data_IF_272851214942
#
_entry.id   IF_272851214942
#
_cell.length_a   1.000
_cell.length_b   1.000
_cell.length_c   1.000
_cell.angle_alpha   90.00
_cell.angle_beta   90.00
_cell.angle_gamma   90.00
#
_symmetry.space_group_name_H-M   'P 1'
#
loop_
_entity.id
_entity.type
_entity.pdbx_description
1 polymer ?
#
# COMPACT_ATOMS: atom_id res chain seq x y z
N UNK A 1 -28.32 1.95 8.02
CA UNK A 1 -29.20 2.02 6.69
C UNK A 1 -28.05 1.51 5.49
N UNK A 2 -27.73 0.94 4.51
CA UNK A 2 -27.13 0.79 3.76
C UNK A 2 -26.36 1.99 2.80
N UNK A 3 -25.48 2.06 2.54
CA UNK A 3 -25.23 3.58 1.76
C UNK A 3 -24.28 2.88 0.84
N UNK A 4 -25.28 2.37 -0.20
CA UNK A 4 -24.57 1.84 -1.63
C UNK A 4 -24.68 2.37 -2.81
N UNK A 5 -25.59 4.00 -3.11
CA UNK A 5 -26.03 4.26 -3.82
C UNK A 5 -25.69 5.58 -3.61
N UNK A 6 -25.70 6.48 -5.01
CA UNK A 6 -25.51 8.29 -4.79
C UNK A 6 -26.81 8.35 -3.81
N UNK A 7 -28.18 8.44 -4.51
CA UNK A 7 -29.10 8.74 -3.29
C UNK A 7 -29.04 8.58 -1.91
N UNK A 8 -28.67 7.21 -1.59
CA UNK A 8 -28.53 6.83 -0.23
C UNK A 8 -27.48 7.70 0.66
N UNK A 9 -26.13 8.01 -0.42
CA UNK A 9 -25.57 9.48 0.04
C UNK A 9 -26.22 10.70 0.58
N UNK A 10 -26.94 10.98 -0.87
CA UNK A 10 -27.07 12.22 -0.44
C UNK A 10 -28.36 12.33 0.80
N UNK A 11 -29.11 11.01 0.78
CA UNK A 11 -30.06 11.23 2.37
C UNK A 11 -29.37 11.17 3.24
N UNK A 12 -28.27 10.35 3.50
CA UNK A 12 -27.29 10.47 4.92
C UNK A 12 -26.35 11.83 4.47
N UNK A 13 -25.71 12.32 3.83
CA UNK A 13 -25.29 13.68 3.69
C UNK A 13 -25.92 14.62 4.40
N UNK A 14 -27.43 14.69 3.97
CA UNK A 14 -28.18 15.72 4.46
C UNK A 14 -28.90 15.37 5.72
N UNK A 15 -28.96 14.43 6.32
CA UNK A 15 -29.35 14.33 7.84
C UNK A 15 -28.43 14.20 8.48
N UNK A 16 -27.20 14.48 8.03
CA UNK A 16 -25.66 14.90 9.04
C UNK A 16 -25.62 16.20 8.74
N UNK A 17 -26.02 17.24 7.80
CA UNK A 17 -25.85 18.29 7.53
C UNK A 17 -24.17 18.98 6.95
N UNK A 18 -23.47 17.48 6.36
CA UNK A 18 -22.44 17.85 5.66
C UNK A 18 -22.65 18.47 4.45
N UNK A 19 -21.77 19.28 3.82
CA UNK A 19 -22.30 20.19 2.88
C UNK A 19 -21.73 19.21 1.35
N UNK A 20 -22.92 19.31 0.33
CA UNK A 20 -22.59 19.33 -0.94
C UNK A 20 -23.00 20.12 -1.72
N UNK A 21 -22.57 19.92 -2.87
CA UNK A 21 -23.36 20.19 -4.00
C UNK A 21 -23.11 19.18 -5.66
N UNK A 22 -22.24 18.52 -5.59
CA UNK A 22 -22.04 17.51 -6.62
C UNK A 22 -21.40 16.35 -5.82
N UNK A 23 -21.74 15.21 -6.35
CA UNK A 23 -21.47 13.74 -5.94
C UNK A 23 -20.84 13.23 -7.13
N UNK A 24 -19.72 12.18 -6.84
CA UNK A 24 -18.83 11.25 -7.89
C UNK A 24 -19.00 10.22 -6.86
N UNK A 25 -19.60 8.92 -7.80
CA UNK A 25 -19.27 7.51 -7.18
C UNK A 25 -17.35 7.98 -7.51
N UNK A 26 -16.43 7.30 -6.89
CA UNK A 26 -14.99 6.78 -7.72
C UNK A 26 -14.97 5.58 -8.18
N UNK A 27 -14.43 5.50 -8.97
CA UNK A 27 -14.14 4.08 -10.07
C UNK A 27 -13.02 3.38 -9.14
N UNK A 28 -12.41 2.29 -9.03
CA UNK A 28 -11.50 1.54 -8.27
C UNK A 28 -11.65 1.47 -6.68
N UNK A 29 -10.86 0.78 -6.24
CA UNK A 29 -11.51 0.11 -4.75
C UNK A 29 -12.15 -1.35 -4.45
N UNK A 30 -11.68 -2.65 -3.85
CA UNK A 30 -12.44 -3.40 -3.59
C UNK A 30 -13.36 -3.65 -2.78
N UNK A 31 -12.78 -3.05 -1.47
CA UNK A 31 -13.80 -3.16 -0.06
C UNK A 31 -14.82 -2.27 -0.12
N UNK A 32 -14.45 -1.15 -0.21
CA UNK A 32 -15.80 0.04 0.28
C UNK A 32 -16.43 0.47 -0.78
N UNK A 33 -17.45 1.38 -0.48
CA UNK A 33 -17.83 2.56 -1.26
C UNK A 33 -16.99 3.99 -1.17
N UNK A 34 -16.62 4.81 -1.88
CA UNK A 34 -15.91 5.88 -2.02
C UNK A 34 -16.80 6.52 -3.20
N UNK A 35 -16.74 8.11 -2.32
CA UNK A 35 -17.38 9.15 -3.46
C UNK A 35 -16.55 10.44 -3.25
N UNK A 36 -16.36 11.17 -4.46
CA UNK A 36 -15.88 12.31 -4.37
C UNK A 36 -17.37 13.27 -4.19
N UNK A 37 -17.02 14.10 -3.17
CA UNK A 37 -18.05 14.87 -3.46
C UNK A 37 -17.54 16.54 -3.19
N UNK A 38 -17.95 17.91 -3.97
CA UNK A 38 -17.65 18.78 -4.12
C UNK A 38 -18.40 19.99 -3.43
N UNK A 39 -18.35 20.78 -2.89
CA UNK A 39 -19.29 22.21 -2.12
C UNK A 39 -19.68 22.98 -2.98
N UNK A 40 -20.34 24.23 -2.58
CA UNK A 40 -20.50 25.17 -3.42
C UNK A 40 -19.44 26.03 -3.74
N UNK A 41 -18.68 26.18 -2.42
CA UNK A 41 -17.00 27.22 -2.67
C UNK A 41 -16.08 26.22 -3.40
N UNK A 42 -16.93 25.13 -4.24
CA UNK A 42 -15.48 24.38 -5.02
C UNK A 42 -14.45 23.19 -4.71
N UNK A 43 -14.33 23.18 -3.15
CA UNK A 43 -13.64 22.52 -2.30
C UNK A 43 -14.26 20.92 -2.54
N UNK A 44 -12.73 20.02 -2.79
CA UNK A 44 -13.61 18.65 -2.84
C UNK A 44 -13.55 17.82 -1.63
N UNK A 45 -13.84 16.94 -1.25
CA UNK A 45 -13.48 15.94 -0.40
C UNK A 45 -13.63 14.24 -0.54
N UNK A 46 -13.00 12.94 -0.01
CA UNK A 46 -13.47 11.98 -0.17
C UNK A 46 -14.83 11.44 1.03
N UNK A 47 -15.96 11.21 0.61
CA UNK A 47 -16.78 9.98 1.83
C UNK A 47 -16.41 8.78 1.17
N UNK A 48 -15.94 8.00 2.33
CA UNK A 48 -15.40 6.58 2.18
C UNK A 48 -16.82 5.81 3.19
N UNK A 49 -17.49 4.53 2.79
CA UNK A 49 -18.12 3.85 3.27
C UNK A 49 -18.04 2.24 3.63
N UNK A 50 -17.98 1.58 4.70
CA UNK A 50 -18.01 0.43 4.83
C UNK A 50 -19.15 -0.49 5.30
N UNK A 51 -19.94 -1.53 3.84
CA UNK A 51 -20.77 -2.59 4.33
C UNK A 51 -20.50 -3.83 4.77
N UNK A 52 -20.81 -4.77 5.37
CA UNK A 52 -20.37 -5.54 6.30
C UNK A 52 -19.50 -6.90 5.20
N UNK A 53 -19.61 -6.83 4.05
CA UNK A 53 -19.12 -6.97 2.67
C UNK A 53 -18.27 -6.79 1.99
N UNK A 54 -17.12 -7.71 0.86
CA UNK A 54 -16.80 -6.68 -0.61
C UNK A 54 -17.18 -6.21 -1.26
N UNK A 55 -17.27 -4.80 -1.49
CA UNK A 55 -18.16 -4.19 -2.44
C UNK A 55 -18.23 -4.66 -3.82
N UNK A 56 -17.35 -5.05 -4.30
CA UNK A 56 -17.10 -5.70 -5.75
C UNK A 56 -17.72 -7.63 -5.28
N UNK A 57 -17.59 -7.86 -3.99
CA UNK A 57 -18.01 -9.46 -4.55
C UNK A 57 -19.14 -9.01 -2.47
N UNK A 58 -20.14 -8.91 -3.19
CA UNK A 58 -21.01 -8.74 -1.81
C UNK A 58 -21.59 -10.20 -1.12
N UNK A 59 -21.11 -11.32 -1.83
CA UNK A 59 -21.50 -12.50 -0.95
C UNK A 59 -19.97 -12.70 -0.35
N UNK A 60 -19.18 -12.41 -0.24
CA UNK A 60 -17.77 -12.31 0.76
C UNK A 60 -17.69 -11.24 1.72
N UNK A 61 -18.50 -11.74 3.32
CA UNK A 61 -18.35 -10.88 4.30
C UNK A 61 -17.14 -10.57 4.44
N UNK A 62 -16.98 -9.00 4.69
CA UNK A 62 -15.72 -8.69 5.41
C UNK A 62 -16.15 -7.67 6.57
N UNK A 63 -15.63 -8.07 7.76
CA UNK A 63 -15.44 -7.44 8.87
C UNK A 63 -15.95 -5.50 9.08
N UNK A 64 -16.48 -4.92 9.33
CA UNK A 64 -17.28 -3.75 8.99
C UNK A 64 -16.29 -2.41 10.04
N UNK A 65 -15.85 -3.08 10.78
CA UNK A 65 -15.10 -2.21 12.22
C UNK A 65 -13.61 -2.22 11.12
N UNK A 66 -12.83 -2.55 9.81
CA UNK A 66 -11.78 -1.73 9.48
C UNK A 66 -11.81 -0.61 8.89
N UNK A 67 -13.10 0.06 8.94
CA UNK A 67 -12.96 1.60 8.46
C UNK A 67 -12.96 2.35 9.96
N UNK A 68 -13.04 1.68 11.00
CA UNK A 68 -12.64 2.28 12.45
C UNK A 68 -11.12 2.29 12.74
N UNK A 69 -9.99 1.56 12.05
CA UNK A 69 -8.74 1.49 12.32
C UNK A 69 -8.33 2.60 11.29
N UNK A 70 -8.94 2.75 10.20
CA UNK A 70 -8.80 4.02 9.15
C UNK A 70 -9.04 4.96 9.53
N UNK A 71 -9.91 5.03 10.79
CA UNK A 71 -10.30 6.60 10.98
C UNK A 71 -9.39 6.74 12.54
N UNK A 72 -9.00 5.43 13.23
CA UNK A 72 -7.93 5.88 14.39
C UNK A 72 -6.56 6.10 13.54
N UNK A 73 -6.03 5.36 12.57
CA UNK A 73 -4.86 5.99 11.49
C UNK A 73 -4.45 7.77 11.18
N UNK A 74 -5.88 7.79 10.36
CA UNK A 74 -6.44 8.99 10.04
C UNK A 74 -6.19 10.38 11.27
N UNK A 75 -6.11 10.04 11.95
CA UNK A 75 -6.72 10.84 13.55
C UNK A 75 -4.85 10.79 14.27
N UNK A 76 -4.58 9.78 14.21
CA UNK A 76 -3.27 9.70 15.33
C UNK A 76 -2.04 9.38 14.51
N UNK A 77 -1.88 8.90 12.86
CA UNK A 77 -0.41 9.13 12.36
C UNK A 77 -0.16 10.46 11.87
N UNK A 78 -0.74 11.31 11.72
CA UNK A 78 -0.59 12.71 11.74
C UNK A 78 0.41 13.23 12.58
N UNK A 79 0.62 12.83 13.90
CA UNK A 79 1.72 12.89 15.06
C UNK A 79 2.41 12.59 14.62
N UNK A 80 2.52 11.27 13.92
CA UNK A 80 3.69 10.20 13.79
C UNK A 80 4.52 10.41 12.63
N UNK A 81 4.25 11.40 11.61
CA UNK A 81 4.64 11.54 10.33
C UNK A 81 4.74 12.75 9.85
N UNK A 82 4.02 13.87 10.91
CA UNK A 82 3.55 15.17 10.19
C UNK A 82 4.67 16.16 9.74
N UNK A 83 6.16 16.05 9.82
CA UNK A 83 7.35 16.83 9.72
C UNK A 83 7.27 16.64 7.93
N UNK A 84 6.49 15.57 7.30
CA UNK A 84 7.03 15.34 5.75
C UNK A 84 6.03 16.17 4.98
N UNK A 85 6.42 17.16 4.13
CA UNK A 85 5.02 17.99 3.12
C UNK A 85 5.46 17.39 1.83
N UNK A 86 6.09 16.59 1.69
CA UNK A 86 5.88 15.83 -0.14
C UNK A 86 5.04 14.60 0.42
N UNK A 87 4.70 13.93 1.69
CA UNK A 87 4.27 12.48 1.45
C UNK A 87 3.18 12.69 2.84
N UNK A 88 1.97 12.58 2.47
CA UNK A 88 0.85 13.00 4.04
C UNK A 88 0.15 12.06 3.86
N UNK A 89 -0.90 11.64 4.95
CA UNK A 89 -2.44 11.20 4.94
C UNK A 89 -3.24 12.23 4.76
N UNK A 90 -4.59 11.58 4.35
CA UNK A 90 -5.59 12.36 4.06
C UNK A 90 -5.88 13.14 5.51
N UNK A 91 -6.22 14.16 5.10
CA UNK A 91 -6.69 14.57 7.04
C UNK A 91 -8.62 14.52 6.90
N UNK A 92 -8.56 14.13 8.20
CA UNK A 92 -9.96 13.38 8.22
C UNK A 92 -10.83 14.93 8.50
N UNK A 93 -11.84 14.93 8.29
CA UNK A 93 -12.73 15.95 8.63
C UNK A 93 -13.83 14.96 9.46
N UNK A 94 -14.43 14.17 9.28
CA UNK A 94 -15.80 13.49 10.11
C UNK A 94 -15.60 12.53 10.58
N UNK A 95 -15.97 11.79 11.11
CA UNK A 95 -16.10 10.21 11.47
C UNK A 95 -17.30 9.85 12.01
N UNK A 96 -18.25 9.36 10.93
CA UNK A 96 -20.29 8.73 12.09
C UNK A 96 -20.06 7.56 12.10
N UNK A 97 -19.59 6.65 13.67
CA UNK A 97 -19.22 5.57 13.93
C UNK A 97 -20.46 4.60 13.58
N UNK A 98 -21.60 5.20 13.90
CA UNK A 98 -22.51 4.36 13.61
C UNK A 98 -23.06 3.61 12.17
N UNK A 99 -22.89 4.82 10.98
CA UNK A 99 -22.87 4.52 9.65
C UNK A 99 -21.71 3.95 9.19
N UNK A 100 -20.90 4.01 9.83
CA UNK A 100 -19.37 3.67 9.05
C UNK A 100 -19.01 4.11 8.07
N UNK A 101 -19.00 5.58 8.42
CA UNK A 101 -18.90 6.66 7.18
C UNK A 101 -17.58 7.86 7.74
N UNK A 102 -16.24 7.98 7.17
CA UNK A 102 -15.46 9.05 6.64
C UNK A 102 -15.63 9.72 5.79
N UNK A 103 -15.07 11.12 6.38
CA UNK A 103 -14.94 12.19 5.08
C UNK A 103 -13.81 13.11 5.54
N UNK A 104 -13.12 12.66 4.70
CA UNK A 104 -11.28 12.78 4.31
C UNK A 104 -11.36 14.00 3.17
N UNK A 105 -9.88 15.03 3.66
CA UNK A 105 -9.44 15.29 2.21
C UNK A 105 -9.00 14.83 0.74
N UNK A 106 -9.58 14.96 -0.22
CA UNK A 106 -9.22 14.35 -1.57
C UNK A 106 -7.74 14.69 -1.39
N UNK A 107 -6.99 13.21 -1.96
CA UNK A 107 -5.77 13.12 -2.13
C UNK A 107 -5.14 12.93 -3.33
N UNK A 108 -6.10 13.82 -4.65
CA UNK A 108 -5.80 13.31 -5.65
C UNK A 108 -6.34 13.20 -6.96
N UNK A 109 -6.74 13.22 -8.31
CA UNK A 109 -7.46 12.79 -9.38
C UNK A 109 -6.92 11.65 -9.52
N UNK A 110 -5.43 11.14 -9.41
CA UNK A 110 -5.03 9.91 -10.50
C UNK A 110 -3.91 9.24 -9.15
N UNK A 111 -3.91 8.20 -9.12
CA UNK A 111 -3.04 7.01 -8.20
C UNK A 111 -1.69 6.89 -9.01
N UNK A 112 -0.83 6.84 -8.23
CA UNK A 112 0.96 6.58 -8.69
C UNK A 112 1.14 5.88 -9.30
N UNK A 113 0.26 4.34 -9.65
CA UNK A 113 0.10 3.37 -10.81
C UNK A 113 -0.20 4.10 -12.55
N UNK A 114 -1.34 4.37 -12.60
CA UNK A 114 -1.68 4.98 -13.48
C UNK A 114 -1.06 6.34 -13.91
N UNK A 115 -0.48 6.86 -13.21
CA UNK A 115 0.81 8.16 -13.18
C UNK A 115 1.70 7.70 -14.01
N UNK A 116 2.43 6.91 -13.30
CA UNK A 116 3.58 6.11 -13.60
C UNK A 116 3.41 5.71 -15.18
N UNK A 117 2.30 4.77 -15.48
CA UNK A 117 2.68 4.68 -17.03
C UNK A 117 2.16 5.51 -17.88
N UNK A 118 1.42 6.65 -17.99
CA UNK A 118 0.69 7.60 -18.20
C UNK A 118 1.49 8.87 -18.54
N UNK A 119 2.29 9.38 -17.01
CA UNK A 119 2.34 10.93 -17.60
C UNK A 119 4.67 10.33 -17.17
N UNK A 120 5.05 11.21 -18.35
CA UNK A 120 6.34 10.78 -18.43
C UNK A 120 7.40 12.42 -17.86
N UNK A 121 6.50 13.07 -17.59
CA UNK A 121 6.84 14.36 -16.95
C UNK A 121 7.01 14.36 -15.39
N UNK A 122 6.94 13.91 -14.50
CA UNK A 122 7.49 12.77 -13.49
C UNK A 122 8.30 12.40 -13.17
N UNK A 123 8.96 12.87 -12.12
CA UNK A 123 10.66 12.86 -11.42
C UNK A 123 10.09 11.46 -10.38
N UNK A 124 10.01 10.01 -11.03
CA UNK A 124 9.47 8.67 -10.86
C UNK A 124 10.43 8.45 -9.66
N UNK A 125 12.01 8.13 -9.74
CA UNK A 125 12.80 8.34 -8.87
C UNK A 125 12.81 9.13 -7.37
N UNK A 126 12.83 10.41 -7.86
CA UNK A 126 12.24 11.46 -6.57
C UNK A 126 11.02 10.88 -5.96
N UNK A 127 9.88 10.33 -6.52
CA UNK A 127 9.03 9.63 -5.92
C UNK A 127 8.83 8.34 -4.47
N UNK A 128 9.93 7.77 -5.58
CA UNK A 128 10.49 6.45 -4.91
C UNK A 128 11.14 6.67 -3.39
N UNK A 129 12.05 7.54 -3.87
CA UNK A 129 12.82 8.22 -2.85
C UNK A 129 11.95 8.85 -1.55
N UNK A 130 11.25 9.21 -1.94
CA UNK A 130 10.49 10.48 -0.96
C UNK A 130 9.45 9.47 -0.24
N UNK A 131 8.88 7.99 -0.78
CA UNK A 131 8.10 7.16 -0.43
C UNK A 131 8.60 6.18 0.81
N UNK A 132 10.32 6.24 0.23
CA UNK A 132 11.05 4.92 0.72
C UNK A 132 11.22 5.43 2.49
N UNK A 133 11.95 6.89 1.87
CA UNK A 133 12.23 7.61 3.57
C UNK A 133 11.03 7.71 4.53
N UNK A 134 9.81 8.22 3.80
CA UNK A 134 8.06 8.19 4.60
C UNK A 134 8.07 6.90 5.08
N UNK A 135 8.37 5.77 4.62
CA UNK A 135 7.49 4.31 4.92
C UNK A 135 8.49 4.31 5.89
N UNK A 136 9.71 3.98 5.92
CA UNK A 136 10.64 3.75 7.28
C UNK A 136 10.64 4.78 8.27
N UNK A 137 10.43 6.48 8.05
CA UNK A 137 10.55 6.75 9.39
C UNK A 137 9.52 6.58 10.00
N UNK A 138 8.11 6.23 9.47
CA UNK A 138 6.99 5.51 10.33
C UNK A 138 7.40 4.21 11.04
N UNK A 139 8.01 3.48 10.45
CA UNK A 139 7.88 1.98 11.20
C UNK A 139 9.39 2.43 12.04
N UNK A 140 9.71 3.35 12.12
CA UNK A 140 11.09 3.11 12.84
C UNK A 140 10.76 4.41 13.99
N UNK A 141 9.47 5.05 13.95
CA UNK A 141 9.05 6.07 15.26
C UNK A 141 8.11 5.25 15.83
N UNK A 142 7.12 4.40 15.35
CA UNK A 142 6.89 3.12 15.55
C UNK A 142 6.96 1.93 16.44
N UNK A 143 8.28 1.58 16.34
CA UNK A 143 9.21 0.58 16.87
C UNK A 143 9.53 1.33 18.38
N UNK A 144 9.57 2.41 18.80
CA UNK A 144 10.23 3.17 19.67
C UNK A 144 9.15 2.61 21.14
N UNK A 145 9.87 2.06 22.09
CA UNK A 145 8.90 1.97 23.01
C UNK A 145 7.78 2.22 23.54
N UNK A 146 7.83 3.54 23.88
CA UNK A 146 6.41 4.19 24.05
C UNK A 146 5.40 4.29 23.16
N UNK A 147 5.95 4.75 21.33
CA UNK A 147 4.91 4.42 20.33
C UNK A 147 4.69 2.88 20.26
N UNK A 148 5.30 1.86 20.22
CA UNK A 148 5.55 0.47 19.97
C UNK A 148 4.09 0.50 21.12
N UNK A 149 4.21 0.38 22.41
CA UNK A 149 2.84 -0.09 23.70
C UNK A 149 1.56 0.71 22.47
N UNK A 150 1.57 2.15 22.78
CA UNK A 150 0.67 2.49 22.10
C UNK A 150 -0.12 2.19 20.65
N UNK A 151 0.55 1.49 19.70
CA UNK A 151 0.43 1.17 18.81
C UNK A 151 -0.38 -0.34 19.07
N UNK A 152 0.34 -1.08 19.94
CA UNK A 152 0.15 -2.37 20.14
C UNK A 152 -1.49 -2.28 20.64
N UNK A 153 -1.66 -1.31 21.68
CA UNK A 153 -3.05 -1.56 22.24
C UNK A 153 -4.01 -0.82 21.54
N UNK A 154 -3.77 0.18 20.18
CA UNK A 154 -4.87 0.86 19.63
C UNK A 154 -4.92 0.08 18.46
N UNK A 155 -3.97 -0.57 17.83
CA UNK A 155 -4.02 -1.26 16.19
C UNK A 155 -3.94 -2.69 16.08
N UNK A 156 -5.11 -3.18 16.80
CA UNK A 156 -5.15 -4.78 16.99
C UNK A 156 -6.20 -5.14 15.68
N UNK A 157 -6.17 -4.77 14.85
CA UNK A 157 -6.54 -4.83 13.65
C UNK A 157 -6.97 -6.44 13.13
N UNK A 158 -7.83 -6.87 13.66
CA UNK A 158 -7.35 -8.85 13.44
C UNK A 158 -8.26 -8.88 11.88
N UNK A 159 -8.80 -7.53 11.07
CA UNK A 159 -9.17 -7.80 9.51
C UNK A 159 -7.64 -7.68 9.27
N UNK A 160 -7.02 -7.08 9.44
CA UNK A 160 -5.93 -6.60 8.35
C UNK A 160 -5.08 -7.87 8.96
N UNK A 161 -5.21 -8.76 10.03
CA UNK A 161 -4.08 -9.16 10.20
C UNK A 161 -4.72 -10.66 9.33
N UNK A 162 -5.72 -10.91 9.97
CA UNK A 162 -6.47 -12.32 8.50
C UNK A 162 -6.03 -12.01 6.90
N UNK A 163 -6.08 -10.69 6.57
CA UNK A 163 -6.71 -10.59 5.25
C UNK A 163 -5.06 -10.59 5.02
N UNK A 164 -3.97 -10.26 5.26
CA UNK A 164 -2.97 -10.14 5.06
C UNK A 164 -2.46 -12.17 4.62
N UNK A 165 -3.03 -12.67 5.19
CA UNK A 165 -2.60 -14.41 4.61
C UNK A 165 -3.02 -14.73 3.13
N UNK A 166 -4.32 -13.74 3.15
CA UNK A 166 -5.24 -14.37 1.96
C UNK A 166 -3.96 -14.17 0.15
N UNK A 167 -2.93 -13.33 0.20
CA UNK A 167 -1.92 -13.65 -1.10
C UNK A 167 -1.10 -15.64 -0.57
N UNK A 168 -0.66 -15.02 0.93
CA UNK A 168 0.03 -16.60 0.96
C UNK A 168 -0.76 -17.69 0.93
N UNK A 169 -2.46 -17.59 0.87
CA UNK A 169 -3.09 -19.12 1.22
C UNK A 169 -3.66 -19.71 -0.26
N UNK A 170 -3.32 -18.18 -1.51
CA UNK A 170 -3.75 -18.32 -2.90
C UNK A 170 -1.90 -19.03 -3.23
N UNK A 171 -1.15 -18.92 -2.77
CA UNK A 171 0.67 -18.52 -3.53
C UNK A 171 0.15 -20.82 -3.76
N UNK A 172 -0.52 -21.46 -3.37
CA UNK A 172 -0.42 -23.13 -3.74
C UNK A 172 -1.01 -23.17 -4.87
N UNK A 173 -2.49 -22.30 -4.88
CA UNK A 173 -3.44 -22.53 -6.08
C UNK A 173 -2.38 -21.85 -7.22
N UNK A 174 -1.43 -21.20 -7.46
CA UNK A 174 -1.06 -20.36 -8.31
C UNK A 174 0.01 -21.34 -9.13
N UNK A 175 1.32 -21.67 -8.04
CA UNK A 175 2.34 -22.62 -8.04
C UNK A 175 1.62 -24.22 -8.79
N UNK A 176 0.31 -24.77 -8.35
CA UNK A 176 -0.16 -25.79 -9.22
C UNK A 176 -0.24 -25.46 -10.66
N UNK A 177 -1.15 -24.23 -10.91
CA UNK A 177 -1.77 -23.63 -12.12
C UNK A 177 -0.20 -23.69 -13.21
N UNK A 178 0.73 -23.38 -12.98
CA UNK A 178 1.88 -23.44 -13.38
C UNK A 178 2.76 -24.73 -13.43
N UNK A 179 2.57 -25.38 -13.25
CA UNK A 179 3.00 -27.05 -12.76
C UNK A 179 4.09 -27.21 -12.07
N UNK A 180 4.19 -26.19 -10.96
CA UNK A 180 5.19 -26.34 -9.71
C UNK A 180 4.87 -27.15 -8.00
N UNK A 181 6.05 -27.63 -7.38
CA UNK A 181 5.22 -27.87 -6.07
C UNK A 181 4.71 -27.03 -5.24
N UNK A 182 3.10 -27.71 -5.02
CA UNK A 182 2.02 -27.15 -4.54
C UNK A 182 2.79 -27.44 -2.80
N UNK A 183 3.57 -27.77 -2.46
CA UNK A 183 3.89 -27.66 -0.70
C UNK A 183 5.13 -26.55 -0.37
N UNK A 184 5.55 -26.39 -1.62
CA UNK A 184 6.20 -25.25 -1.25
C UNK A 184 5.30 -23.91 -0.92
N UNK A 185 3.80 -23.89 -1.74
CA UNK A 185 3.18 -22.55 -0.99
C UNK A 185 2.39 -22.78 0.46
N UNK A 186 2.26 -24.27 0.49
CA UNK A 186 1.80 -24.32 1.27
C UNK A 186 2.87 -24.43 3.26
N UNK A 187 4.26 -24.76 2.49
CA UNK A 187 4.90 -24.28 3.87
C UNK A 187 5.45 -22.89 3.70
N UNK A 188 5.15 -22.45 2.82
CA UNK A 188 5.42 -20.81 2.62
C UNK A 188 4.37 -19.89 3.44
N UNK A 189 3.49 -20.57 3.07
CA UNK A 189 1.66 -19.91 3.77
C UNK A 189 2.10 -20.21 5.51
N UNK A 190 2.19 -21.48 5.72
CA UNK A 190 2.55 -21.85 7.34
C UNK A 190 3.88 -20.93 8.00
N UNK A 191 4.44 -20.68 7.41
CA UNK A 191 6.47 -20.03 7.84
C UNK A 191 5.56 -18.43 7.75
N UNK A 192 5.09 -17.68 6.84
CA UNK A 192 5.20 -16.63 6.40
C UNK A 192 3.74 -15.53 6.52
N UNK A 193 3.19 -16.94 6.48
CA UNK A 193 0.97 -16.12 6.37
C UNK A 193 0.60 -15.58 6.96
N UNK A 194 1.48 -15.94 8.62
CA UNK A 194 1.05 -15.11 9.81
C UNK A 194 2.16 -14.53 10.62
N UNK A 195 1.80 -13.71 11.30
CA UNK A 195 2.52 -12.50 12.14
C UNK A 195 2.50 -13.29 13.98
N UNK A 196 3.77 -13.36 14.46
CA UNK A 196 3.77 -13.82 15.88
C UNK A 196 4.18 -12.42 16.57
N UNK A 197 4.08 -12.79 17.82
CA UNK A 197 4.20 -11.84 18.64
C UNK A 197 6.10 -10.91 18.24
N UNK A 198 7.00 -11.72 17.75
CA UNK A 198 8.38 -10.74 17.31
C UNK A 198 7.95 -10.75 15.81
N UNK A 199 7.00 -10.61 14.81
CA UNK A 199 6.85 -9.82 13.69
C UNK A 199 5.78 -8.46 14.28
N UNK A 200 5.35 -8.60 15.49
CA UNK A 200 4.41 -7.26 15.84
C UNK A 200 5.44 -6.03 16.37
N UNK A 201 6.08 -5.09 15.43
CA UNK A 201 7.27 -4.06 16.21
C UNK A 201 7.00 -2.84 15.68
N UNK A 202 6.22 -3.15 15.03
CA UNK A 202 6.17 -1.09 14.22
C UNK A 202 4.85 -1.13 13.82
N UNK A 203 4.11 -0.11 13.29
CA UNK A 203 2.75 -0.02 12.77
C UNK A 203 3.04 0.34 10.90
N UNK A 204 2.33 -0.85 10.36
CA UNK A 204 2.50 -0.90 8.97
C UNK A 204 0.67 -0.72 8.73
N UNK A 205 0.66 -0.43 7.63
CA UNK A 205 -0.20 0.15 6.49
C UNK A 205 -0.88 -1.09 6.46
N UNK A 206 -0.20 -1.58 6.28
CA UNK A 206 -1.06 -3.10 5.77
C UNK A 206 -1.48 -3.58 4.22
N UNK A 207 -1.80 -2.77 3.54
CA UNK A 207 -1.96 -2.58 1.88
C UNK A 207 -1.06 -1.44 1.50
N UNK A 208 0.16 -1.46 1.43
CA UNK A 208 1.02 -0.65 1.02
C UNK A 208 1.71 -0.99 -0.39
N UNK A 209 0.88 -0.27 -1.49
CA UNK A 209 1.16 -0.57 -3.14
C UNK A 209 0.42 0.62 -3.70
N UNK A 210 1.10 0.96 -4.94
CA UNK A 210 1.37 2.22 -5.41
C UNK A 210 -0.02 2.74 -6.06
N UNK A 211 -1.82 1.75 -5.96
CA UNK A 211 -2.54 2.26 -6.55
C UNK A 211 -3.34 2.92 -5.16
N UNK A 212 -2.69 2.93 -3.63
CA UNK A 212 -2.63 3.60 -2.24
C UNK A 212 -2.31 4.56 -2.39
N UNK A 213 -1.16 5.50 -3.41
CA UNK A 213 -0.54 6.53 -3.34
C UNK A 213 -1.30 7.40 -4.43
N UNK A 214 -1.82 8.73 -4.16
CA UNK A 214 -2.60 9.03 -4.91
C UNK A 214 -1.68 10.36 -5.06
N UNK A 215 -1.69 11.40 -6.26
CA UNK A 215 -0.91 12.06 -6.61
C UNK A 215 -1.31 13.60 -6.45
N UNK A 216 -1.61 14.83 -5.40
CA UNK A 216 -2.08 16.04 -6.23
C UNK A 216 -2.02 16.90 -6.95
N UNK A 217 -2.66 17.26 -7.88
CA UNK A 217 -2.85 17.87 -8.98
C UNK A 217 -1.62 19.41 -8.89
N UNK A 218 -1.49 19.96 -7.87
CA UNK A 218 -0.62 21.00 -7.76
C UNK A 218 0.80 20.67 -7.12
N UNK A 219 1.57 21.02 -7.30
CA UNK A 219 3.27 20.97 -6.66
C UNK A 219 3.09 22.39 -6.44
N UNK A 220 3.72 22.78 -5.24
CA UNK A 220 3.38 24.34 -4.40
C UNK A 220 5.02 24.65 -5.01
N UNK A 221 5.89 23.90 -5.84
CA UNK A 221 6.74 24.17 -5.97
C UNK A 221 7.29 24.65 -7.30
N UNK A 222 6.65 24.88 -8.28
CA UNK A 222 6.52 24.46 -9.70
C UNK A 222 6.27 26.28 -10.07
N UNK A 223 6.45 27.54 -9.33
CA UNK A 223 6.50 28.70 -10.38
C UNK A 223 7.54 28.55 -11.76
N UNK A 224 7.10 28.12 -12.48
CA UNK A 224 8.21 28.12 -13.46
C UNK A 224 8.91 29.44 -14.55
N UNK A 225 9.96 29.68 -13.99
CA UNK A 225 10.32 30.99 -14.81
C UNK A 225 10.47 30.14 -16.25
N UNK A 226 9.59 30.83 -17.25
CA UNK A 226 9.68 30.81 -18.63
C UNK A 226 11.16 30.35 -19.19
N UNK A 227 11.93 29.79 -19.47
CA UNK A 227 13.41 29.57 -19.87
C UNK A 227 14.11 28.71 -19.86
N UNK A 228 14.00 27.73 -18.87
CA UNK A 228 15.02 26.42 -18.62
C UNK A 228 14.43 25.19 -18.73
N UNK A 229 15.51 24.28 -18.98
CA UNK A 229 15.03 22.76 -19.17
C UNK A 229 14.05 21.70 -18.47
N UNK A 230 13.56 20.99 -18.96
CA UNK A 230 12.50 20.41 -18.48
C UNK A 230 12.65 19.90 -16.90
N UNK A 231 12.17 20.53 -16.67
CA UNK A 231 12.49 20.31 -14.83
C UNK A 231 11.33 19.18 -14.51
N UNK A 232 11.54 17.72 -14.61
CA UNK A 232 10.59 16.78 -14.42
C UNK A 232 9.75 17.24 -13.01
N UNK A 233 8.41 17.22 -13.15
CA UNK A 233 7.44 17.41 -11.80
C UNK A 233 7.55 16.70 -10.92
N UNK A 234 7.31 16.86 -9.50
CA UNK A 234 7.26 16.15 -8.05
C UNK A 234 6.63 16.25 -7.21
N UNK A 235 5.33 15.58 -7.67
CA UNK A 235 4.15 16.17 -6.92
C UNK A 235 3.99 15.34 -5.37
N UNK A 236 3.15 16.22 -4.40
CA UNK A 236 2.89 15.69 -3.27
C UNK A 236 2.24 14.72 -3.12
N UNK A 237 2.24 13.49 -2.46
CA UNK A 237 2.07 12.00 -2.52
C UNK A 237 0.51 12.03 -1.59
N UNK A 238 0.07 11.22 -1.25
CA UNK A 238 -1.01 11.30 -0.22
C UNK A 238 -1.08 9.68 -0.21
N UNK A 239 -1.24 9.05 1.06
CA UNK A 239 -0.92 7.51 1.54
C UNK A 239 -2.04 7.38 1.69
N UNK A 240 -3.65 6.33 1.05
CA UNK A 240 -4.30 6.52 1.74
C UNK A 240 -4.86 5.11 2.09
N UNK A 241 -6.15 4.63 2.30
CA UNK A 241 -6.62 3.50 2.41
C UNK A 241 -5.94 2.80 3.54
N UNK A 242 -6.38 3.48 4.84
CA UNK A 242 -5.52 2.91 6.41
C UNK A 242 -6.11 1.63 6.63
N UNK A 243 -7.76 1.01 6.24
CA UNK A 243 -8.66 -0.04 6.57
C UNK A 243 -7.71 -0.95 6.82
N UNK A 244 -6.57 -1.48 6.39
CA UNK A 244 -5.45 -2.66 6.71
C UNK A 244 -4.81 -2.06 7.91
N UNK A 245 -4.40 -1.21 8.40
CA UNK A 245 -3.63 -0.65 9.39
C UNK A 245 -3.93 -1.66 10.56
N UNK A 246 -2.29 -1.82 11.06
CA UNK A 246 -1.68 -3.15 12.27
C UNK A 246 -0.70 -3.16 12.71
N UNK A 247 -0.53 -3.55 13.73
CA UNK A 247 0.64 -3.58 14.36
C UNK A 247 1.41 -5.06 13.88
N UNK A 248 2.38 -5.08 12.84
CA UNK A 248 3.03 -6.40 12.47
C UNK A 248 4.52 -5.84 12.01
N UNK A 249 5.15 -6.21 10.73
CA UNK A 249 6.58 -6.06 10.42
C UNK A 249 6.89 -5.21 9.30
N UNK A 250 7.42 -4.38 9.30
CA UNK A 250 7.37 -2.98 8.07
C UNK A 250 7.99 -3.53 6.96
N UNK A 251 8.68 -4.44 7.05
CA UNK A 251 9.15 -5.57 5.66
C UNK A 251 8.24 -6.19 5.04
N UNK A 252 7.06 -6.20 5.26
CA UNK A 252 5.87 -6.90 4.68
C UNK A 252 4.94 -5.69 3.80
N UNK A 253 5.50 -4.41 4.08
CA UNK A 253 5.07 -3.10 3.39
C UNK A 253 5.83 -2.56 2.72
N UNK A 254 7.34 -3.02 2.91
CA UNK A 254 8.92 -2.89 1.89
C UNK A 254 8.14 -3.16 1.09
N UNK A 255 7.99 -5.00 1.17
CA UNK A 255 8.22 -5.86 0.50
C UNK A 255 7.19 -6.17 -0.60
N UNK A 256 5.91 -5.72 -0.17
CA UNK A 256 4.69 -4.98 -0.75
C UNK A 256 4.46 -4.17 -2.45
N UNK A 257 5.44 -3.03 -1.31
CA UNK A 257 5.79 -1.66 -2.45
C UNK A 257 7.03 -2.26 -3.46
N UNK A 258 7.63 -2.54 -3.21
CA UNK A 258 8.99 -3.01 -4.03
C UNK A 258 8.52 -3.69 -4.52
N UNK A 259 7.77 -4.63 -4.37
CA UNK A 259 7.41 -5.89 -5.65
C UNK A 259 6.75 -5.28 -7.28
N UNK A 260 5.54 -4.53 -6.38
CA UNK A 260 5.07 -3.60 -7.18
C UNK A 260 5.26 -2.18 -8.03
N UNK A 261 6.21 -1.97 -7.27
CA UNK A 261 7.10 -0.85 -8.52
C UNK A 261 7.84 -1.85 -9.16
N UNK A 262 8.66 -3.08 -8.72
CA UNK A 262 9.02 -3.82 -9.42
C UNK A 262 8.89 -3.70 -10.77
N UNK A 263 7.54 -4.22 -10.76
CA UNK A 263 6.95 -5.25 -11.87
C UNK A 263 6.50 -3.76 -12.67
N UNK A 264 6.10 -3.06 -12.27
CA UNK A 264 5.71 -1.24 -12.82
C UNK A 264 7.79 -1.22 -13.38
N UNK A 265 8.92 -1.30 -13.36
CA UNK A 265 9.78 -0.77 -13.79
C UNK A 265 10.36 -1.89 -15.33
N UNK A 266 9.71 -3.20 -14.68
CA UNK A 266 10.30 -4.16 -15.45
C UNK A 266 9.25 -3.75 -16.55
N UNK A 267 7.80 -3.80 -16.75
CA UNK A 267 6.88 -3.55 -17.93
C UNK A 267 6.36 -2.18 -18.24
N UNK A 268 6.84 -1.47 -17.92
CA UNK A 268 5.97 0.30 -18.16
C UNK A 268 7.27 1.29 -18.30
N UNK A 269 8.26 0.64 -18.27
CA UNK A 269 9.50 1.56 -18.51
C UNK A 269 10.86 1.84 -18.08
N UNK A 270 10.87 1.31 -16.93
CA UNK A 270 12.51 1.02 -16.46
C UNK A 270 12.35 2.70 -15.70
N UNK A 271 11.77 3.52 -15.42
CA UNK A 271 11.38 4.69 -14.97
C UNK A 271 12.34 4.51 -13.59
N UNK A 272 13.03 3.72 -12.48
CA UNK A 272 13.72 3.82 -11.46
C UNK A 272 13.08 4.19 -9.79
N UNK A 273 11.56 3.54 -9.93
CA UNK A 273 10.86 3.52 -9.08
C UNK A 273 11.28 2.55 -7.74
N UNK A 274 11.58 1.57 -8.31
CA UNK A 274 11.67 0.29 -7.17
C UNK A 274 13.28 0.51 -6.85
N UNK A 275 14.23 0.74 -7.16
CA UNK A 275 15.78 1.12 -6.68
C UNK A 275 15.93 2.35 -6.03
N UNK A 276 15.21 3.67 -6.89
CA UNK A 276 15.18 4.52 -5.65
C UNK A 276 14.01 4.42 -4.35
N UNK A 277 13.04 3.95 -4.12
CA UNK A 277 12.46 3.34 -3.28
C UNK A 277 12.68 2.56 -2.00
N UNK A 278 13.73 1.47 -2.56
CA UNK A 278 14.21 0.09 -1.51
C UNK A 278 15.34 0.70 -0.74
N UNK A 279 16.29 1.45 -1.97
CA UNK A 279 17.97 2.04 -1.45
C UNK A 279 17.39 3.24 -0.35
N UNK A 280 16.28 4.16 -0.43
CA UNK A 280 15.80 5.08 0.22
C UNK A 280 15.37 4.20 1.49
N UNK A 281 14.27 3.49 1.64
CA UNK A 281 13.87 2.41 3.01
C UNK A 281 15.16 2.29 2.98
N UNK A 282 15.72 0.93 3.43
CA UNK A 282 17.05 0.88 3.91
C UNK A 282 18.19 1.62 3.96
N UNK A 283 18.53 2.51 3.76
CA UNK A 283 18.85 3.49 4.19
C UNK A 283 18.50 4.09 5.31
N UNK A 284 17.26 4.52 5.58
CA UNK A 284 16.24 5.33 6.46
C UNK A 284 16.69 3.80 7.67
N UNK A 285 16.05 2.85 7.26
CA UNK A 285 16.07 1.62 8.21
C UNK A 285 16.60 0.56 7.43
N UNK A 286 18.21 0.35 8.13
CA UNK A 286 18.68 -0.99 8.25
C UNK A 286 17.98 -2.32 8.34
N UNK A 287 17.59 -3.09 7.91
CA UNK A 287 17.31 -4.06 8.03
C UNK A 287 18.29 -5.61 8.60
N UNK A 288 17.82 -6.84 9.90
CA UNK A 288 18.15 -7.44 10.16
C UNK A 288 18.06 -8.87 9.16
N UNK A 289 18.95 -9.91 9.29
CA UNK A 289 18.58 -11.06 8.42
C UNK A 289 17.31 -11.49 8.53
N UNK A 290 16.61 -11.44 9.84
CA UNK A 290 15.15 -12.04 9.67
C UNK A 290 13.88 -10.88 8.73
N UNK A 291 14.43 -9.74 8.77
CA UNK A 291 13.50 -8.85 8.04
C UNK A 291 14.00 -8.94 6.77
N UNK A 292 14.90 -9.34 6.39
CA UNK A 292 15.81 -9.05 4.93
C UNK A 292 14.91 -10.66 4.24
N UNK A 293 14.86 -11.20 4.85
CA UNK A 293 14.36 -12.87 4.26
C UNK A 293 12.72 -12.63 4.30
N UNK A 294 11.80 -11.68 4.97
CA UNK A 294 10.49 -11.26 5.37
C UNK A 294 10.23 -10.91 3.79
N UNK A 295 10.67 -9.62 3.65
CA UNK A 295 11.14 -8.59 2.90
C UNK A 295 10.83 -9.32 1.24
N UNK A 296 12.63 -10.35 1.09
CA UNK A 296 12.23 -11.51 0.25
C UNK A 296 11.38 -12.59 -0.33
N UNK A 297 10.37 -12.77 1.08
CA UNK A 297 9.28 -13.24 1.01
C UNK A 297 7.70 -12.69 0.38
N UNK A 298 7.78 -11.79 1.19
CA UNK A 298 6.16 -11.00 0.56
C UNK A 298 6.66 -10.36 -0.80
N UNK A 299 7.68 -9.86 -0.88
CA UNK A 299 8.01 -9.54 -2.28
C UNK A 299 7.46 -10.53 -3.37
N UNK A 300 8.56 -12.03 -3.29
CA UNK A 300 8.63 -12.75 -4.01
C UNK A 300 6.66 -13.55 -4.12
N UNK A 301 5.93 -13.63 -3.06
CA UNK A 301 4.62 -14.34 -2.72
C UNK A 301 3.86 -13.05 -3.91
N UNK A 302 4.15 -11.96 -3.51
CA UNK A 302 3.73 -10.42 -4.49
C UNK A 302 3.33 -10.94 -5.35
N UNK A 303 4.87 -11.23 -6.22
CA UNK A 303 4.62 -11.48 -7.86
C UNK A 303 4.15 -12.64 -8.55
N UNK A 304 3.95 -13.67 -7.66
CA UNK A 304 3.85 -15.23 -8.12
C UNK A 304 1.99 -14.79 -7.92
N UNK A 305 1.49 -13.83 -6.85
CA UNK A 305 0.29 -14.27 -6.86
C UNK A 305 -0.89 -13.23 -7.52
N UNK A 306 -0.48 -12.06 -7.62
CA UNK A 306 -0.47 -10.96 -8.76
C UNK A 306 0.06 -10.93 -10.02
N UNK A 307 0.60 -12.47 -10.12
CA UNK A 307 0.76 -12.63 -11.81
C UNK A 307 -0.60 -12.82 -12.69
N UNK A 308 -1.49 -13.19 -12.10
CA UNK A 308 -2.88 -13.12 -12.23
C UNK A 308 -3.21 -12.08 -12.98
N UNK A 309 -3.30 -10.64 -12.63
CA UNK A 309 -3.59 -9.45 -13.15
C UNK A 309 -2.61 -9.11 -14.63
N UNK A 310 -2.54 -9.83 -15.16
CA UNK A 310 -2.08 -9.88 -16.84
C UNK A 310 -1.10 -8.83 -16.82
N UNK A 311 0.44 -8.69 -16.17
CA UNK A 311 1.64 -7.94 -16.56
C UNK A 311 2.45 -7.96 -18.06
N UNK A 312 2.48 -9.46 -18.61
CA UNK A 312 2.95 -9.80 -19.59
C UNK A 312 1.94 -11.17 -20.52
N UNK A 313 2.47 -11.56 -21.51
CA UNK A 313 2.39 -12.67 -21.86
C UNK A 313 2.38 -13.95 -21.13
N UNK A 314 1.61 -14.81 -21.59
CA UNK A 314 1.71 -16.46 -20.54
C UNK A 314 2.78 -16.87 -20.28
N UNK A 315 4.37 -16.73 -21.39
CA UNK A 315 5.60 -17.03 -21.23
C UNK A 315 6.13 -15.99 -19.95
N UNK A 316 5.88 -14.96 -20.57
CA UNK A 316 6.41 -13.71 -19.48
C UNK A 316 5.89 -14.07 -18.07
N UNK A 317 4.74 -14.03 -17.95
CA UNK A 317 3.75 -15.01 -16.42
C UNK A 317 4.67 -16.02 -15.92
N UNK A 318 4.36 -17.24 -16.51
CA UNK A 318 5.33 -18.04 -16.20
C UNK A 318 6.80 -17.91 -15.83
N UNK A 319 7.77 -17.17 -16.70
CA UNK A 319 9.00 -17.04 -15.91
C UNK A 319 8.93 -15.45 -14.59
N UNK A 320 7.61 -15.06 -14.65
CA UNK A 320 7.58 -14.31 -13.30
C UNK A 320 7.31 -15.46 -12.07
N UNK A 321 6.32 -16.28 -12.26
CA UNK A 321 6.24 -17.19 -11.13
C UNK A 321 7.19 -18.17 -10.86
N UNK A 322 8.39 -18.09 -12.19
CA UNK A 322 9.53 -19.22 -11.56
C UNK A 322 10.15 -18.65 -10.91
N UNK A 323 10.65 -17.33 -11.32
CA UNK A 323 11.45 -16.36 -10.38
C UNK A 323 11.03 -16.09 -8.62
N UNK A 324 10.07 -16.40 -8.65
CA UNK A 324 8.95 -16.16 -7.52
C UNK A 324 9.35 -17.40 -6.74
N UNK A 325 9.24 -18.06 -7.12
CA UNK A 325 9.40 -19.62 -6.62
C UNK A 325 10.69 -20.11 -6.22
N UNK A 326 11.54 -19.51 -7.41
CA UNK A 326 13.62 -19.32 -6.73
C UNK A 326 13.76 -18.53 -5.54
N UNK A 327 13.21 -17.54 -5.70
CA UNK A 327 13.27 -16.87 -4.56
C UNK A 327 12.97 -17.05 -3.17
N UNK A 328 11.75 -17.94 -3.20
CA UNK A 328 11.13 -19.02 -2.02
C UNK A 328 11.94 -19.87 -1.79
N UNK A 329 12.13 -20.62 -2.56
CA UNK A 329 13.33 -21.56 -2.26
C UNK A 329 14.40 -21.40 -1.99
N UNK A 330 14.99 -20.39 -2.30
CA UNK A 330 16.58 -19.80 -1.55
C UNK A 330 16.67 -19.33 -0.13
N UNK A 331 15.60 -18.85 0.27
CA UNK A 331 14.27 -18.36 1.86
C UNK A 331 14.57 -19.86 2.36
N UNK A 332 14.13 -20.90 1.84
CA UNK A 332 13.62 -22.06 2.46
C UNK A 332 15.14 -23.04 2.85
N UNK A 333 15.96 -22.86 2.17
CA UNK A 333 17.62 -23.65 2.47
C UNK A 333 18.72 -22.19 2.29
N UNK A 334 18.11 -21.57 2.94
CA UNK A 334 19.41 -20.33 3.50
C UNK A 334 19.93 -19.86 2.52
N UNK A 335 19.67 -20.06 0.77
CA UNK A 335 20.71 -20.10 0.41
C UNK A 335 21.19 -18.65 0.01
N UNK A 336 21.49 -17.66 0.91
CA UNK A 336 21.72 -16.37 0.29
C UNK A 336 22.55 -15.85 -0.57
N UNK A 337 23.92 -16.92 -1.43
CA UNK A 337 24.54 -16.81 -2.36
C UNK A 337 23.31 -16.56 -3.86
N UNK A 338 22.34 -17.22 -3.89
CA UNK A 338 21.01 -17.28 -5.22
C UNK A 338 20.92 -15.87 -5.07
N UNK A 339 20.62 -15.29 -3.27
CA UNK A 339 19.43 -13.68 -3.78
C UNK A 339 20.09 -12.95 -3.88
N UNK A 340 21.90 -12.56 -3.88
CA UNK A 340 22.72 -11.49 -4.16
C UNK A 340 22.58 -11.42 -5.68
N UNK A 341 21.86 -12.20 -6.81
CA UNK A 341 21.96 -12.43 -7.86
C UNK A 341 20.40 -11.62 -8.52
N UNK A 342 19.43 -11.78 -7.84
CA UNK A 342 18.25 -11.21 -8.08
C UNK A 342 17.95 -9.68 -7.68
N UNK A 343 16.30 -9.55 -8.04
CA UNK A 343 16.19 -8.39 -7.31
C UNK A 343 16.59 -7.17 -6.52
N UNK A 344 16.51 -8.23 -5.78
CA UNK A 344 16.97 -8.08 -4.31
C UNK A 344 17.94 -7.90 -3.51
N UNK A 345 19.04 -8.20 -4.67
CA UNK A 345 20.66 -8.11 -4.39
C UNK A 345 21.22 -7.25 -3.21
N UNK A 346 20.94 -5.95 -3.83
CA UNK A 346 21.30 -4.73 -2.69
C UNK A 346 20.88 -5.02 -1.11
N UNK A 347 19.91 -6.17 -1.29
CA UNK A 347 19.76 -6.20 0.81
C UNK A 347 20.78 -6.77 1.04
N UNK A 348 21.16 -7.94 0.35
CA UNK A 348 22.42 -8.28 0.90
C UNK A 348 23.62 -8.19 0.70
N UNK A 349 24.36 -7.36 -0.02
CA UNK A 349 25.48 -6.16 -0.56
C UNK A 349 25.72 -5.44 1.06
N UNK A 350 27.00 -6.20 1.28
CA UNK A 350 28.02 -5.01 2.09
C UNK A 350 27.79 -4.31 2.28
N UNK A 351 27.13 -3.15 2.83
CA UNK A 351 27.21 -1.49 2.62
C UNK A 351 29.32 -1.01 2.65
N UNK A 352 29.83 -0.94 1.71
CA UNK A 352 30.85 -0.40 2.28
C UNK A 352 31.10 1.02 2.59
#
# INVERSE_FOLDING_TARGET
>A
MPITTESELRQFLSSKDVPFHEIVALAGGSANFCWRIKTQLGKHSIVKHAEPFVRIMPDMPFPIERIHYEHLALTKLPDVVSTNVHVRVPQLYNYFPDEHVLCMSDGGSQDLKESYKNDNDIDIPLLGRRLGNWLATMHKKTLEPEMLEFVKTNFDNKVAKSTFRYMYSGLASVLKHHGHDVALGERINGKFGTEDASDQICLCHGDFWLPNIQLENQDPATNVEEGKEIQLRAPVLTVIDWEMVRVGNGATDAGRFAADSWLLDRFHGDKGMFEAFLKAYLSERPLGQRDKMRLVVHFAVHIIFYSRMRWTDEEGTAKLVQLGKAMLEAVESEDVKMLHTGPLAQLFDESE
#
